data_IF_897728223546
#
_entry.id   IF_897728223546
#
_cell.length_a   1.000
_cell.length_b   1.000
_cell.length_c   1.000
_cell.angle_alpha   90.00
_cell.angle_beta   90.00
_cell.angle_gamma   90.00
#
_symmetry.space_group_name_H-M   'P 1'
#
loop_
_entity.id
_entity.type
_entity.pdbx_description
1 polymer ?
#
# COMPACT_ATOMS: atom_id res chain seq x y z
N UNK A 1 -4.59 -22.99 -5.81
CA UNK A 1 -4.84 -21.67 -6.66
C UNK A 1 -5.70 -22.03 -7.11
N UNK A 2 -6.73 -20.77 -7.03
CA UNK A 2 -8.21 -20.50 -7.58
C UNK A 2 -8.05 -19.97 -9.05
N UNK A 3 -8.57 -20.93 -9.86
CA UNK A 3 -9.14 -20.92 -11.66
C UNK A 3 -9.59 -19.62 -11.88
N UNK A 4 -8.65 -18.91 -13.08
CA UNK A 4 -9.17 -17.29 -13.19
C UNK A 4 -11.02 -17.49 -13.40
N UNK A 5 -11.44 -18.84 -13.74
CA UNK A 5 -13.00 -19.21 -13.98
C UNK A 5 -13.68 -19.13 -12.70
N UNK A 6 -13.07 -18.95 -11.34
CA UNK A 6 -13.76 -19.12 -9.80
C UNK A 6 -13.32 -17.55 -9.73
N UNK A 7 -12.61 -16.81 -10.03
CA UNK A 7 -12.28 -15.44 -9.73
C UNK A 7 -13.30 -14.22 -10.29
N UNK A 8 -13.71 -15.14 -11.91
CA UNK A 8 -15.00 -14.54 -12.67
C UNK A 8 -16.03 -14.84 -12.40
N UNK A 9 -16.35 -15.98 -11.41
CA UNK A 9 -17.53 -16.16 -10.91
C UNK A 9 -17.42 -14.97 -9.28
N UNK A 10 -16.52 -15.06 -8.75
CA UNK A 10 -16.55 -13.73 -7.26
C UNK A 10 -16.75 -12.76 -7.76
N UNK A 11 -15.99 -12.41 -9.19
CA UNK A 11 -16.75 -10.62 -9.39
C UNK A 11 -18.04 -10.60 -9.97
N UNK A 12 -18.81 -11.79 -10.56
CA UNK A 12 -19.60 -11.97 -10.69
C UNK A 12 -20.95 -11.97 -9.43
N UNK A 13 -20.56 -12.09 -8.30
CA UNK A 13 -20.94 -12.67 -6.97
C UNK A 13 -21.15 -10.72 -6.32
N UNK A 14 -20.11 -10.45 -6.68
CA UNK A 14 -19.58 -9.06 -6.52
C UNK A 14 -20.29 -8.35 -6.68
N UNK A 15 -20.74 -8.43 -8.63
CA UNK A 15 -21.52 -7.35 -9.31
C UNK A 15 -23.08 -7.35 -8.89
N UNK A 16 -23.60 -8.85 -8.76
CA UNK A 16 -24.74 -9.42 -7.93
C UNK A 16 -25.23 -8.80 -6.94
N UNK A 17 -24.18 -8.02 -6.31
CA UNK A 17 -24.61 -7.63 -4.73
C UNK A 17 -24.49 -9.46 -3.87
N UNK A 18 -23.81 -10.42 -3.90
CA UNK A 18 -24.35 -11.65 -3.53
C UNK A 18 -22.81 -11.90 -2.58
N UNK A 19 -21.67 -10.95 -2.52
CA UNK A 19 -20.50 -11.29 -1.59
C UNK A 19 -20.80 -11.16 -0.82
N UNK A 20 -20.95 -11.92 0.17
CA UNK A 20 -21.08 -12.50 1.83
C UNK A 20 -19.93 -12.20 2.15
N UNK A 21 -18.94 -11.64 1.84
CA UNK A 21 -17.42 -11.16 2.69
C UNK A 21 -16.31 -11.87 3.05
N UNK A 22 -15.34 -11.51 3.64
CA UNK A 22 -14.22 -12.42 3.36
C UNK A 22 -14.17 -13.91 4.12
N UNK A 23 -15.27 -14.91 3.99
CA UNK A 23 -15.14 -16.44 4.59
C UNK A 23 -14.35 -17.10 3.84
N UNK A 24 -13.35 -17.05 3.66
CA UNK A 24 -11.96 -17.71 3.45
C UNK A 24 -12.10 -19.53 4.42
N UNK A 25 -12.72 -20.25 4.12
CA UNK A 25 -12.41 -21.33 5.11
C UNK A 25 -11.90 -22.16 4.07
N UNK A 26 -10.30 -21.48 3.65
CA UNK A 26 -8.91 -21.99 3.64
C UNK A 26 -8.09 -21.99 5.04
N UNK A 27 -7.87 -22.99 5.57
CA UNK A 27 -7.06 -23.09 6.78
C UNK A 27 -5.42 -22.71 6.20
N UNK A 28 -5.25 -22.98 5.00
CA UNK A 28 -3.56 -22.53 3.88
C UNK A 28 -3.73 -20.49 4.56
N UNK A 29 -5.21 -20.11 4.12
CA UNK A 29 -4.60 -18.48 4.08
C UNK A 29 -4.44 -18.22 5.26
N UNK A 30 -5.26 -18.50 6.38
CA UNK A 30 -5.18 -18.65 7.67
C UNK A 30 -3.95 -18.19 8.26
N UNK A 31 -2.87 -19.44 8.04
CA UNK A 31 -1.94 -19.62 8.53
C UNK A 31 -0.99 -18.57 8.17
N UNK A 32 -0.72 -17.82 6.75
CA UNK A 32 0.03 -17.40 5.98
C UNK A 32 -0.66 -15.76 6.76
N UNK A 33 -2.32 -15.83 6.66
CA UNK A 33 -1.96 -14.51 7.38
C UNK A 33 -1.21 -14.08 9.16
N UNK A 34 -1.41 -15.04 9.63
CA UNK A 34 -0.94 -15.39 11.19
C UNK A 34 0.83 -14.53 10.86
N UNK A 35 1.55 -15.59 10.52
CA UNK A 35 2.35 -15.42 10.12
C UNK A 35 3.07 -14.25 9.59
N UNK A 36 2.32 -13.33 8.77
CA UNK A 36 2.60 -12.43 8.26
C UNK A 36 2.13 -11.28 9.59
N UNK A 37 1.43 -11.33 10.10
CA UNK A 37 1.16 -10.07 11.25
C UNK A 37 2.15 -10.45 12.27
N UNK A 38 2.40 -11.64 12.70
CA UNK A 38 3.69 -11.64 13.66
C UNK A 38 5.26 -10.90 13.16
N UNK A 39 5.57 -11.20 12.01
CA UNK A 39 6.46 -10.94 10.89
C UNK A 39 6.25 -9.18 10.94
N UNK A 40 5.22 -8.56 10.97
CA UNK A 40 4.94 -6.82 11.03
C UNK A 40 5.14 -6.30 12.94
N UNK A 41 4.69 -7.07 13.65
CA UNK A 41 5.13 -6.63 14.93
C UNK A 41 6.60 -7.01 15.52
N UNK A 42 7.14 -7.76 14.96
CA UNK A 42 8.88 -8.07 15.05
C UNK A 42 9.61 -7.04 14.20
N UNK A 43 8.92 -6.83 13.26
CA UNK A 43 9.63 -5.77 12.73
C UNK A 43 9.43 -3.91 13.44
N UNK A 44 8.05 -3.81 13.98
CA UNK A 44 8.05 -2.90 14.70
C UNK A 44 8.76 -2.31 15.95
N UNK A 45 9.11 -3.83 16.40
CA UNK A 45 9.80 -4.02 17.86
C UNK A 45 11.37 -3.82 17.38
N UNK A 46 12.14 -3.98 16.48
CA UNK A 46 13.52 -4.21 15.76
C UNK A 46 13.35 -2.55 15.68
N UNK A 47 12.75 -2.27 14.46
CA UNK A 47 13.07 -0.55 14.21
C UNK A 47 12.82 0.62 15.51
N UNK A 48 12.04 0.16 16.80
CA UNK A 48 12.57 0.94 18.17
C UNK A 48 13.78 0.44 18.43
N UNK A 49 14.05 -0.30 18.27
CA UNK A 49 15.71 -1.05 19.28
C UNK A 49 16.28 -0.79 18.41
N UNK A 50 16.49 -0.63 17.11
CA UNK A 50 17.35 -0.15 16.18
C UNK A 50 17.62 1.69 16.77
N UNK A 51 16.08 2.23 16.73
CA UNK A 51 16.62 3.89 16.88
C UNK A 51 17.15 4.17 18.42
N UNK A 52 16.78 3.11 18.89
CA UNK A 52 17.34 3.69 20.47
C UNK A 52 18.53 3.49 20.70
N UNK A 53 19.48 2.06 20.31
CA UNK A 53 20.84 2.17 19.97
C UNK A 53 21.43 2.92 19.04
N UNK A 54 20.95 3.38 18.15
CA UNK A 54 21.66 4.52 17.55
C UNK A 54 21.60 5.94 18.75
N UNK A 55 20.46 6.27 18.77
CA UNK A 55 21.10 7.83 19.45
C UNK A 55 21.76 7.86 20.90
N UNK A 56 21.41 6.54 21.38
CA UNK A 56 22.90 5.83 22.41
C UNK A 56 24.20 6.02 22.30
N UNK A 57 24.81 5.62 20.94
CA UNK A 57 25.74 5.91 20.07
C UNK A 57 26.33 7.44 19.84
N UNK A 58 26.30 8.27 20.47
CA UNK A 58 25.97 9.55 19.87
C UNK A 58 25.82 10.60 18.38
N UNK A 59 25.94 9.46 17.18
CA UNK A 59 26.36 9.72 16.27
C UNK A 59 24.94 11.08 15.72
N UNK A 60 26.14 12.20 15.24
CA UNK A 60 25.26 12.77 14.90
C UNK A 60 25.38 13.51 13.41
N UNK A 61 24.31 12.59 13.24
CA UNK A 61 24.10 13.09 11.78
C UNK A 61 23.21 14.42 11.65
N UNK A 62 23.25 15.02 10.64
CA UNK A 62 22.55 16.06 10.23
C UNK A 62 22.36 16.79 8.55
N UNK A 63 21.29 16.58 7.99
CA UNK A 63 20.85 16.68 6.47
C UNK A 63 19.70 18.11 6.24
N UNK A 64 20.22 19.05 5.58
CA UNK A 64 19.60 19.72 5.11
C UNK A 64 19.26 20.00 3.20
N UNK A 65 17.63 19.53 3.29
CA UNK A 65 17.35 19.93 2.12
C UNK A 65 16.88 20.93 1.69
N UNK A 66 17.23 21.35 0.55
CA UNK A 66 17.07 22.82 -0.05
C UNK A 66 16.58 22.76 -1.19
N UNK A 67 15.69 24.01 -1.83
CA UNK A 67 14.69 24.57 -3.31
C UNK A 67 16.54 24.61 -3.72
N UNK A 68 15.66 24.65 -5.03
CA UNK A 68 16.43 25.23 -6.39
C UNK A 68 17.35 26.62 -6.17
N UNK A 69 16.79 26.84 -5.35
CA UNK A 69 17.12 28.82 -5.02
C UNK A 69 17.63 28.79 -3.87
N UNK A 70 18.27 27.66 -3.08
CA UNK A 70 18.96 27.36 -1.83
C UNK A 70 18.47 27.78 -0.69
N UNK A 71 16.72 27.64 -0.32
CA UNK A 71 16.20 27.77 0.51
C UNK A 71 15.68 26.73 1.37
N UNK A 72 15.79 26.18 2.89
CA UNK A 72 15.65 25.34 3.19
C UNK A 72 14.11 24.93 3.01
N UNK A 73 14.37 23.95 2.58
CA UNK A 73 13.20 22.77 2.77
C UNK A 73 12.69 22.44 4.23
N UNK A 74 14.08 21.67 4.51
CA UNK A 74 13.59 20.61 5.60
C UNK A 74 14.98 20.51 5.79
N UNK A 75 15.30 20.37 7.49
CA UNK A 75 16.14 19.58 8.35
C UNK A 75 15.94 18.00 9.14
N UNK A 76 16.83 17.24 8.84
CA UNK A 76 16.56 16.10 9.55
C UNK A 76 17.88 16.42 10.18
N UNK A 77 17.57 15.43 11.67
CA UNK A 77 18.58 14.88 12.72
C UNK A 77 18.93 13.68 13.18
N UNK A 78 19.66 12.97 13.17
CA UNK A 78 19.75 12.09 14.00
C UNK A 78 19.03 11.44 15.26
N UNK A 79 18.56 12.56 15.92
CA UNK A 79 18.37 12.54 17.24
C UNK A 79 16.49 13.26 17.17
N UNK A 80 16.33 13.14 15.92
CA UNK A 80 14.93 13.78 15.53
C UNK A 80 14.13 12.35 16.29
N UNK A 81 12.90 12.35 16.40
CA UNK A 81 11.83 11.61 17.16
C UNK A 81 11.60 10.46 16.33
N UNK A 82 11.50 9.15 16.88
CA UNK A 82 10.81 7.56 15.95
C UNK A 82 10.10 8.15 14.85
N UNK A 83 9.09 9.04 15.41
CA UNK A 83 8.00 9.21 14.28
C UNK A 83 8.18 9.90 13.31
N UNK A 84 9.28 10.62 13.07
CA UNK A 84 9.99 11.31 11.86
C UNK A 84 10.41 10.52 11.37
N UNK A 85 11.63 9.78 11.58
CA UNK A 85 11.94 8.31 10.53
C UNK A 85 10.71 7.53 10.18
N UNK A 86 9.81 7.41 10.84
CA UNK A 86 8.77 6.40 10.55
C UNK A 86 8.47 7.19 8.66
N UNK A 87 7.82 8.76 9.05
CA UNK A 87 7.27 9.10 8.22
C UNK A 87 7.89 9.45 7.48
N UNK A 88 9.78 9.85 7.02
CA UNK A 88 10.12 9.65 6.50
C UNK A 88 10.57 8.53 5.65
N UNK A 89 10.45 7.47 5.98
CA UNK A 89 11.27 5.64 5.40
C UNK A 89 9.22 5.87 4.43
N UNK A 90 8.33 5.80 5.14
CA UNK A 90 6.96 6.04 4.55
C UNK A 90 6.92 6.88 3.44
N UNK A 91 7.13 7.96 3.43
CA UNK A 91 7.16 8.61 1.93
C UNK A 91 8.65 8.37 1.26
N UNK A 92 9.58 7.88 1.39
CA UNK A 92 10.24 7.10 0.48
C UNK A 92 9.51 6.38 0.14
N UNK A 93 8.85 4.85 0.64
CA UNK A 93 8.14 3.81 0.35
C UNK A 93 7.26 4.13 -0.76
N UNK A 94 6.65 5.65 -0.82
CA UNK A 94 5.51 6.26 -1.30
C UNK A 94 5.84 6.34 -3.10
N UNK A 95 6.97 7.33 -2.56
CA UNK A 95 7.67 7.95 -4.00
C UNK A 95 8.42 6.78 -4.82
N UNK A 96 9.14 5.87 -4.02
CA UNK A 96 9.94 4.71 -4.83
C UNK A 96 9.69 3.59 -4.85
N UNK A 97 8.44 3.21 -4.06
CA UNK A 97 7.59 1.99 -4.18
C UNK A 97 8.14 0.60 -3.76
N UNK A 98 9.28 -0.18 -3.95
CA UNK A 98 9.40 -1.31 -3.47
C UNK A 98 10.86 -1.71 -2.72
N UNK A 99 12.24 -0.74 -3.07
CA UNK A 99 13.47 -1.14 -3.06
C UNK A 99 14.27 0.08 -2.90
N UNK A 100 14.83 0.49 -1.70
CA UNK A 100 16.19 1.53 -1.59
C UNK A 100 17.24 0.93 -2.93
N UNK A 101 16.88 -0.38 -3.62
CA UNK A 101 18.02 -0.95 -4.33
C UNK A 101 18.07 0.24 -5.56
N UNK A 102 17.62 1.01 -5.77
CA UNK A 102 17.84 1.93 -6.98
C UNK A 102 18.21 3.62 -6.20
N UNK A 103 18.14 3.72 -5.04
CA UNK A 103 18.44 5.04 -4.54
C UNK A 103 19.63 6.00 -5.29
N UNK A 104 21.07 5.15 -5.55
CA UNK A 104 21.77 5.20 -5.77
C UNK A 104 21.63 5.87 -7.59
N UNK A 105 21.05 5.79 -8.64
CA UNK A 105 20.35 6.60 -9.37
C UNK A 105 18.94 7.99 -8.97
N UNK A 106 19.46 8.73 -7.54
CA UNK A 106 18.90 9.77 -8.00
C UNK A 106 19.62 10.52 -7.92
N UNK A 107 19.27 11.82 -8.71
CA UNK A 107 20.54 12.95 -9.25
C UNK A 107 20.67 14.17 -7.80
N UNK A 108 19.80 13.91 -7.11
CA UNK A 108 19.67 14.36 -5.77
C UNK A 108 20.81 13.58 -4.28
N UNK A 109 21.88 13.94 -4.73
CA UNK A 109 22.77 13.71 -3.34
C UNK A 109 22.21 13.87 -2.33
N UNK A 110 21.97 14.99 -1.54
CA UNK A 110 20.95 15.01 -0.42
C UNK A 110 20.43 14.02 0.04
N UNK A 111 19.40 13.80 -0.68
CA UNK A 111 18.70 12.40 -0.73
C UNK A 111 19.07 10.92 -0.84
N UNK A 112 20.13 10.99 -1.42
CA UNK A 112 21.05 9.65 -1.13
C UNK A 112 21.94 9.68 0.31
N UNK A 113 22.48 10.52 0.43
CA UNK A 113 23.37 10.76 2.23
C UNK A 113 22.05 10.16 2.92
N UNK A 114 21.01 11.26 2.71
CA UNK A 114 19.31 10.35 3.94
C UNK A 114 19.20 9.22 3.69
N UNK A 115 18.71 8.64 2.86
CA UNK A 115 18.88 6.76 2.55
C UNK A 115 19.91 6.19 3.02
N UNK A 116 21.20 6.51 2.95
CA UNK A 116 22.07 5.61 3.28
C UNK A 116 22.01 6.09 4.72
N UNK A 117 22.06 6.82 5.36
CA UNK A 117 21.66 7.20 7.08
C UNK A 117 20.30 5.91 7.33
N UNK A 118 19.55 5.93 7.12
CA UNK A 118 17.97 5.30 7.17
C UNK A 118 18.66 3.81 7.07
N UNK A 119 19.57 3.53 5.80
CA UNK A 119 20.16 2.30 5.71
C UNK A 119 20.51 1.62 6.68
N UNK A 120 21.66 2.52 6.87
CA UNK A 120 22.36 1.69 8.29
C UNK A 120 21.77 2.00 9.68
N UNK A 121 20.90 3.03 10.07
CA UNK A 121 20.20 3.04 11.31
C UNK A 121 19.27 2.14 11.62
N UNK A 122 18.48 2.15 10.58
CA UNK A 122 17.60 0.62 10.41
C UNK A 122 17.72 -1.10 9.95
N UNK A 123 19.14 -1.04 9.86
CA UNK A 123 19.96 -2.17 8.69
C UNK A 123 18.82 -3.00 7.64
N UNK A 124 18.49 -1.63 6.91
CA UNK A 124 17.05 -1.76 5.99
C UNK A 124 17.66 -2.77 4.67
N UNK A 125 17.44 -4.05 4.52
CA UNK A 125 17.94 -4.72 3.44
C UNK A 125 17.48 -4.07 2.20
N UNK A 126 18.34 -3.76 1.48
CA UNK A 126 17.81 -2.84 -0.05
C UNK A 126 18.53 -3.98 -0.94
N UNK A 127 18.43 -4.60 -0.97
CA UNK A 127 18.41 -6.20 -1.73
C UNK A 127 17.29 -6.93 -1.54
N UNK A 128 16.61 -7.08 -0.56
CA UNK A 128 15.57 -7.68 -0.45
C UNK A 128 14.88 -7.87 -1.79
N UNK A 129 13.86 -8.73 -2.25
CA UNK A 129 12.76 -8.80 -3.45
C UNK A 129 11.59 -9.33 -2.57
N UNK A 130 10.84 -8.49 -3.03
CA UNK A 130 9.22 -9.62 -2.18
C UNK A 130 8.78 -11.10 -1.87
N UNK A 131 9.85 -11.57 -3.03
CA UNK A 131 9.94 -13.34 -3.14
C UNK A 131 10.93 -14.19 -2.12
N UNK A 132 11.81 -13.21 -1.21
CA UNK A 132 12.68 -14.10 -0.29
C UNK A 132 13.34 -13.54 0.56
N UNK A 133 12.43 -13.05 1.64
CA UNK A 133 12.43 -12.35 2.64
C UNK A 133 12.34 -13.42 3.84
N UNK A 134 13.81 -13.40 3.97
CA UNK A 134 13.98 -14.05 5.59
C UNK A 134 13.00 -13.52 6.30
N UNK A 135 12.48 -14.01 7.90
CA UNK A 135 11.53 -13.98 8.24
C UNK A 135 11.52 -12.35 9.15
N UNK A 136 13.63 -12.47 9.18
CA UNK A 136 13.20 -11.73 10.47
C UNK A 136 14.25 -9.99 9.70
N UNK A 137 14.10 -9.78 8.51
CA UNK A 137 14.79 -8.77 7.53
C UNK A 137 14.04 -7.52 7.55
N UNK A 138 14.60 -6.05 7.82
CA UNK A 138 13.94 -5.19 7.66
C UNK A 138 13.64 -4.83 6.31
N UNK A 139 12.73 -4.84 5.84
CA UNK A 139 12.74 -3.68 4.45
C UNK A 139 12.09 -2.68 4.13
N UNK A 140 12.23 -1.64 3.32
CA UNK A 140 11.34 -0.47 3.09
C UNK A 140 9.78 -0.64 2.55
N UNK A 141 9.30 -2.04 2.29
CA UNK A 141 8.37 -2.35 2.29
C UNK A 141 7.45 -2.61 3.41
N UNK A 142 8.61 -3.75 4.40
CA UNK A 142 7.92 -4.50 5.65
C UNK A 142 7.72 -2.98 6.67
N UNK A 143 8.63 -2.08 6.63
CA UNK A 143 7.85 -0.89 7.31
C UNK A 143 6.72 0.14 6.81
N UNK A 144 7.03 -0.19 5.44
CA UNK A 144 5.47 0.54 4.99
C UNK A 144 4.08 -0.03 5.69
N UNK A 145 4.36 -1.16 5.53
CA UNK A 145 3.24 -2.63 5.57
C UNK A 145 3.01 -2.14 7.55
N UNK A 146 4.11 -1.56 8.17
CA UNK A 146 3.92 -1.76 9.44
C UNK A 146 3.03 -0.15 9.50
N UNK A 147 2.82 0.34 8.67
CA UNK A 147 2.42 2.07 9.30
C UNK A 147 1.61 2.43 8.02
N UNK A 148 0.76 1.20 7.20
CA UNK A 148 -0.06 1.84 6.12
C UNK A 148 -0.77 3.23 6.00
N UNK A 149 -1.11 3.29 7.39
CA UNK A 149 -1.84 4.75 7.16
C UNK A 149 -1.21 5.94 6.70
N UNK A 150 0.04 6.56 7.03
CA UNK A 150 1.08 6.93 6.70
C UNK A 150 1.27 7.26 5.11
N UNK A 151 1.44 5.81 4.83
CA UNK A 151 1.60 5.82 2.71
C UNK A 151 0.06 6.10 2.44
N UNK A 152 -0.99 6.00 3.18
CA UNK A 152 -2.42 6.60 2.27
C UNK A 152 -2.57 8.30 2.58
N UNK A 153 -2.05 8.42 4.31
CA UNK A 153 -2.04 10.04 3.97
C UNK A 153 -1.31 10.93 3.55
N UNK A 154 -0.19 10.62 2.81
CA UNK A 154 0.78 10.58 1.35
C UNK A 154 0.08 11.02 -0.09
N UNK A 155 -0.72 9.82 -0.41
CA UNK A 155 -2.04 9.94 -1.52
C UNK A 155 -2.36 10.60 -0.98
N UNK A 156 -3.25 10.93 -0.01
CA UNK A 156 -4.48 11.75 0.23
C UNK A 156 -4.20 13.32 -0.03
N UNK A 157 -2.79 13.66 0.85
CA UNK A 157 -2.68 14.81 0.62
C UNK A 157 -1.78 15.14 -0.65
N UNK A 158 -1.91 14.16 -1.60
CA UNK A 158 -1.29 14.43 -3.26
C UNK A 158 0.38 15.28 -2.87
N UNK A 159 1.03 14.72 -2.14
CA UNK A 159 2.55 15.25 -2.18
C UNK A 159 3.02 15.10 -3.18
N UNK A 160 3.35 13.50 -4.24
CA UNK A 160 3.55 12.68 -4.58
C UNK A 160 2.72 12.67 -5.85
N UNK A 161 3.65 13.18 -7.04
CA UNK A 161 2.68 12.64 -8.87
C UNK A 161 2.59 10.97 -8.92
N UNK A 162 1.38 10.93 -8.86
CA UNK A 162 0.71 8.95 -8.52
C UNK A 162 1.61 8.37 -9.96
N UNK A 163 2.34 7.52 -10.25
CA UNK A 163 2.07 7.05 -10.77
C UNK A 163 0.62 6.28 -11.61
N UNK A 164 -0.33 6.52 -10.71
CA UNK A 164 -1.71 5.36 -11.22
C UNK A 164 -2.39 6.80 -11.72
N UNK A 165 -2.81 6.89 -12.92
CA UNK A 165 -3.52 8.15 -12.91
C UNK A 165 -4.82 8.49 -12.20
N UNK A 166 -5.23 9.68 -11.77
CA UNK A 166 -6.02 10.00 -10.87
C UNK A 166 -7.48 9.37 -11.09
N UNK A 167 -7.66 9.34 -12.37
CA UNK A 167 -9.35 9.42 -13.24
C UNK A 167 -8.98 7.39 -13.21
N UNK A 168 -7.92 6.59 -12.86
CA UNK A 168 -7.74 5.36 -13.51
C UNK A 168 -8.88 4.36 -13.33
N UNK A 169 -10.16 4.73 -12.23
CA UNK A 169 -11.62 3.91 -12.08
C UNK A 169 -12.63 4.62 -12.44
N UNK A 170 -12.13 5.40 -13.62
CA UNK A 170 -13.28 6.49 -14.14
C UNK A 170 -13.77 7.70 -13.75
N UNK A 171 -13.10 8.18 -12.73
CA UNK A 171 -13.75 9.18 -11.92
C UNK A 171 -12.44 10.09 -11.82
N UNK A 172 -11.94 11.35 -11.25
CA UNK A 172 -11.29 12.02 -11.40
C UNK A 172 -10.88 12.36 -10.00
N UNK A 173 -10.18 11.15 -9.10
CA UNK A 173 -10.05 11.77 -7.81
C UNK A 173 -9.03 12.53 -7.18
N UNK A 174 -9.99 13.93 -6.44
CA UNK A 174 -9.65 14.91 -5.81
C UNK A 174 -9.55 14.74 -4.45
N UNK A 175 -8.79 15.84 -3.97
CA UNK A 175 -8.45 15.97 -2.81
C UNK A 175 -8.00 14.87 -1.74
N UNK A 176 -8.55 14.30 -0.46
CA UNK A 176 -8.32 13.49 0.32
C UNK A 176 -8.99 11.97 -0.15
N UNK A 177 -9.34 11.68 -1.28
CA UNK A 177 -10.12 10.69 -1.86
C UNK A 177 -8.61 9.23 -2.61
N UNK A 178 -7.67 10.36 -2.62
CA UNK A 178 -6.45 9.84 -3.16
C UNK A 178 -6.18 8.74 -2.63
N UNK A 179 -6.27 9.09 -1.29
CA UNK A 179 -5.97 7.68 -0.45
C UNK A 179 -6.30 6.28 -0.92
N UNK A 180 -7.34 6.23 -1.71
CA UNK A 180 -7.52 4.40 -2.06
C UNK A 180 -6.57 4.14 -3.35
N UNK A 181 -5.97 5.02 -3.91
CA UNK A 181 -5.16 4.90 -4.72
C UNK A 181 -3.46 4.18 -4.05
N UNK A 182 -3.54 4.45 -2.82
CA UNK A 182 -2.07 3.66 -2.22
C UNK A 182 -2.12 2.45 -2.33
N UNK A 183 -1.42 1.69 -2.92
CA UNK A 183 -1.48 -0.15 -2.99
C UNK A 183 -1.22 -0.77 -1.19
N UNK A 184 -1.42 0.15 -0.31
CA UNK A 184 -1.28 -0.38 1.19
C UNK A 184 -2.51 0.02 1.59
N UNK A 185 -3.50 0.92 1.03
CA UNK A 185 -4.78 1.46 1.26
C UNK A 185 -5.84 -0.04 1.87
N UNK A 186 -5.53 -1.55 1.19
CA UNK A 186 -6.57 -2.17 1.62
C UNK A 186 -6.54 -2.53 3.03
N UNK A 187 -5.02 -2.70 3.69
CA UNK A 187 -5.02 -2.86 5.36
C UNK A 187 -5.22 -1.97 6.23
N UNK A 188 -5.94 -0.49 5.39
CA UNK A 188 -6.52 0.34 6.42
C UNK A 188 -7.72 0.46 6.07
N UNK A 189 -8.78 -0.18 5.14
CA UNK A 189 -9.72 -0.04 4.59
C UNK A 189 -10.95 -0.61 5.74
N UNK A 190 -11.74 0.35 5.84
CA UNK A 190 -12.86 0.05 6.45
C UNK A 190 -13.86 -1.25 6.26
N UNK A 191 -14.57 -2.33 6.65
CA UNK A 191 -15.30 -3.07 6.22
C UNK A 191 -16.71 -2.46 6.15
N UNK A 192 -16.79 -1.39 6.24
CA UNK A 192 -18.28 -0.74 5.68
C UNK A 192 -18.14 -0.25 4.17
N UNK A 193 -17.12 -0.20 3.67
CA UNK A 193 -16.74 -0.16 2.59
C UNK A 193 -16.84 -1.29 1.44
N UNK A 194 -17.33 -2.94 2.05
CA UNK A 194 -17.05 -3.58 1.37
C UNK A 194 -18.91 -4.52 1.02
N UNK A 195 -19.57 -3.99 2.61
CA UNK A 195 -20.79 -4.61 2.74
C UNK A 195 -21.85 -4.05 1.90
N UNK A 196 -21.71 -2.86 1.47
CA UNK A 196 -22.98 -2.24 0.75
C UNK A 196 -22.79 -2.65 -0.80
N UNK A 197 -23.88 -3.14 -1.51
CA UNK A 197 -24.13 -4.12 -2.59
C UNK A 197 -23.87 -2.93 -3.50
N UNK A 198 -23.82 -2.05 -3.63
CA UNK A 198 -24.22 -0.95 -4.81
C UNK A 198 -22.56 -0.37 -4.70
N UNK A 199 -21.66 -0.11 -3.48
CA UNK A 199 -21.13 0.93 -3.34
C UNK A 199 -19.46 -0.01 -2.73
N UNK A 200 -19.89 -1.36 -2.85
CA UNK A 200 -18.18 -2.17 -2.73
C UNK A 200 -17.22 -1.62 -3.53
N UNK A 201 -16.24 -1.76 -2.77
CA UNK A 201 -14.65 -0.80 -3.44
C UNK A 201 -13.74 -1.71 -4.07
N UNK A 202 -14.23 -2.95 -3.91
CA UNK A 202 -13.07 -4.04 -4.09
C UNK A 202 -13.05 -3.66 -5.63
N UNK A 203 -14.12 -3.81 -6.48
CA UNK A 203 -13.43 -3.55 -7.88
C UNK A 203 -12.56 -2.87 -8.40
N UNK A 204 -12.36 -1.75 -7.28
CA UNK A 204 -12.10 -0.77 -7.58
C UNK A 204 -10.63 -0.87 -7.08
N UNK A 205 -10.22 -1.46 -5.89
CA UNK A 205 -8.82 -2.50 -5.22
C UNK A 205 -8.30 -3.26 -6.34
N UNK A 206 -9.12 -3.98 -6.75
CA UNK A 206 -8.78 -5.10 -8.31
C UNK A 206 -7.89 -4.04 -9.18
N UNK A 207 -8.82 -3.23 -9.62
CA UNK A 207 -8.29 -2.72 -11.21
C UNK A 207 -6.89 -1.60 -10.91
N UNK A 208 -7.12 -0.74 -9.53
CA UNK A 208 -6.31 -0.03 -9.00
C UNK A 208 -4.93 -1.09 -9.20
N UNK A 209 -5.06 -2.01 -8.35
CA UNK A 209 -3.91 -3.20 -8.54
C UNK A 209 -3.32 -3.36 -10.02
N UNK A 210 -4.24 -4.26 -10.22
CA UNK A 210 -3.88 -4.54 -11.68
C UNK A 210 -3.56 -3.31 -12.64
N UNK A 211 -3.36 -2.00 -12.36
CA UNK A 211 -2.80 -0.76 -13.00
C UNK A 211 -1.55 -0.28 -12.41
N UNK A 212 -1.05 -1.27 -11.00
CA UNK A 212 -0.04 -0.36 -11.11
C UNK A 212 1.09 -1.30 -11.97
N UNK A 213 2.27 -0.20 -12.12
CA UNK A 213 3.36 0.01 -13.08
C UNK A 213 3.96 -1.40 -12.17
N UNK A 214 4.35 -2.75 -12.93
CA UNK A 214 4.84 -3.82 -12.37
C UNK A 214 6.41 -3.02 -12.87
N UNK A 215 7.58 -3.27 -12.17
CA UNK A 215 9.23 -2.51 -13.26
C UNK A 215 9.78 -4.26 -13.57
N UNK A 216 9.73 -5.09 -13.55
CA UNK A 216 9.87 -6.30 -13.89
C UNK A 216 9.44 -6.90 -15.37
N UNK A 217 10.30 -6.89 -16.01
CA UNK A 217 10.45 -6.72 -17.55
C UNK A 217 9.53 -8.55 -17.86
N UNK A 218 9.67 -9.84 -17.31
CA UNK A 218 9.49 -10.93 -17.50
C UNK A 218 8.25 -11.11 -16.74
N UNK A 219 7.04 -10.13 -16.66
CA UNK A 219 5.64 -10.57 -16.36
C UNK A 219 5.22 -9.52 -17.35
N UNK A 220 4.84 -9.65 -18.96
CA UNK A 220 3.78 -9.14 -19.53
C UNK A 220 2.65 -9.80 -19.43
N UNK A 221 2.30 -10.22 -18.82
CA UNK A 221 0.73 -10.99 -18.19
C UNK A 221 0.82 -11.02 -16.85
N UNK A 222 0.08 -9.64 -16.68
CA UNK A 222 -0.59 -9.55 -14.90
C UNK A 222 -1.14 -10.60 -14.50
N UNK A 223 -0.88 -11.44 -13.76
CA UNK A 223 -1.79 -12.85 -13.36
C UNK A 223 -2.77 -12.17 -12.37
N UNK A 224 -4.20 -12.29 -12.70
CA UNK A 224 -5.08 -12.23 -11.70
C UNK A 224 -5.26 -12.31 -10.37
N UNK A 225 -4.73 -13.84 -10.27
CA UNK A 225 -5.30 -14.48 -9.19
C UNK A 225 -4.06 -13.79 -8.35
N UNK A 226 -2.91 -13.19 -8.81
CA UNK A 226 -1.88 -12.99 -7.56
C UNK A 226 -2.45 -11.87 -7.37
N UNK A 227 -3.04 -11.04 -7.91
CA UNK A 227 -3.56 -9.57 -7.97
C UNK A 227 -4.63 -9.71 -6.64
N UNK A 228 -5.51 -10.83 -7.16
CA UNK A 228 -6.24 -11.35 -5.96
C UNK A 228 -5.74 -11.67 -4.65
N UNK A 229 -5.30 -12.18 -4.51
CA UNK A 229 -4.55 -12.52 -3.79
C UNK A 229 -3.59 -11.83 -2.66
N UNK A 230 -2.86 -10.81 -3.27
CA UNK A 230 -2.17 -9.38 -2.49
C UNK A 230 -3.08 -8.18 -2.23
N UNK A 231 -4.27 -8.18 -2.90
CA UNK A 231 -5.66 -7.65 -2.19
C UNK A 231 -5.59 -8.09 -1.18
N UNK A 232 -6.33 -9.11 -1.28
CA UNK A 232 -7.17 -9.88 0.21
C UNK A 232 -6.15 -10.34 1.44
N UNK A 233 -4.58 -10.91 0.72
CA UNK A 233 -3.70 -10.57 1.91
C UNK A 233 -3.60 -9.35 2.80
N UNK A 234 -4.20 -8.11 2.09
CA UNK A 234 -3.46 -6.91 2.62
C UNK A 234 -5.17 -6.21 3.36
N UNK A 235 -6.20 -6.58 3.30
CA UNK A 235 -7.85 -6.47 3.60
C UNK A 235 -7.52 -7.13 5.13
N UNK A 236 -7.58 -8.32 4.65
CA UNK A 236 -7.00 -9.61 5.93
C UNK A 236 -5.77 -9.14 7.11
N UNK A 237 -4.90 -8.06 6.74
CA UNK A 237 -4.14 -7.75 7.74
C UNK A 237 -4.70 -6.98 8.97
N UNK A 238 -4.70 -7.91 10.28
CA UNK A 238 -5.21 -7.20 11.39
C UNK A 238 -4.34 -5.80 11.78
N UNK A 239 -3.98 -5.04 11.07
CA UNK A 239 -3.11 -4.17 11.70
C UNK A 239 -3.65 -3.37 12.78
N UNK A 240 -4.69 -2.88 12.58
CA UNK A 240 -5.51 -1.80 13.21
C UNK A 240 -6.66 -2.30 12.91
N UNK A 241 -7.12 -1.97 14.53
CA UNK A 241 -8.78 -2.08 14.64
C UNK A 241 -9.59 -1.51 13.78
N UNK A 242 -10.79 -1.69 13.63
CA UNK A 242 -12.01 -1.61 12.79
C UNK A 242 -12.25 0.34 12.94
N UNK A 243 -12.68 0.30 14.10
CA UNK A 243 -12.92 1.70 14.98
C UNK A 243 -11.62 2.92 13.95
N UNK A 244 -10.67 2.20 14.09
CA UNK A 244 -9.77 3.10 14.07
C UNK A 244 -9.59 3.21 12.20
N UNK A 245 -9.70 1.95 11.37
CA UNK A 245 -10.07 2.00 9.99
C UNK A 245 -10.84 2.71 9.59
N UNK A 246 -11.94 2.88 10.42
CA UNK A 246 -13.76 3.76 9.98
C UNK A 246 -13.02 5.20 9.91
N UNK A 247 -11.95 5.40 11.06
CA UNK A 247 -11.92 6.84 11.31
C UNK A 247 -10.93 7.17 10.37
N UNK A 248 -10.23 6.91 9.57
CA UNK A 248 -9.44 7.15 8.25
C UNK A 248 -10.09 7.12 7.33
N UNK A 249 -10.71 6.15 7.04
CA UNK A 249 -11.92 6.09 5.59
C UNK A 249 -12.90 7.49 5.71
N UNK A 250 -13.31 7.78 6.86
CA UNK A 250 -13.82 8.92 7.41
C UNK A 250 -13.31 10.36 7.29
N UNK A 251 -11.89 10.11 7.78
CA UNK A 251 -10.83 11.46 7.43
C UNK A 251 -10.54 11.63 5.70
N UNK A 252 -10.94 10.48 5.02
CA UNK A 252 -10.41 10.49 3.70
C UNK A 252 -11.34 11.10 2.82
N UNK A 253 -12.82 11.35 3.49
CA UNK A 253 -14.03 11.48 2.77
C UNK A 253 -14.28 10.35 1.42
N UNK A 254 -13.69 9.26 2.49
CA UNK A 254 -14.34 8.11 1.58
C UNK A 254 -16.13 7.64 2.39
N UNK A 255 -16.45 7.77 3.39
CA UNK A 255 -17.75 7.68 4.25
C UNK A 255 -17.99 8.86 5.04
N UNK A 256 -19.04 9.19 5.08
CA UNK A 256 -19.61 9.92 5.98
C UNK A 256 -19.56 9.57 7.35
N UNK A 257 -19.64 10.02 8.48
CA UNK A 257 -19.80 10.49 9.91
C UNK A 257 -20.97 9.08 9.78
N UNK A 258 -21.57 8.48 9.53
CA UNK A 258 -22.92 7.55 9.95
C UNK A 258 -22.18 6.59 9.09
N UNK A 259 -20.96 5.99 8.22
CA UNK A 259 -20.87 5.10 7.42
C UNK A 259 -20.85 5.37 6.33
N UNK A 260 -22.02 6.12 6.04
CA UNK A 260 -22.37 5.82 4.17
C UNK A 260 -21.43 6.91 3.29
N UNK A 261 -21.23 5.67 2.44
CA UNK A 261 -20.42 6.01 1.04
C UNK A 261 -20.93 7.34 -0.15
N UNK A 262 -20.11 7.96 -0.46
CA UNK A 262 -20.03 9.01 -1.29
C UNK A 262 -20.35 8.26 -2.63
N UNK A 263 -20.94 8.87 -3.54
CA UNK A 263 -22.05 8.84 -4.58
C UNK A 263 -21.16 8.24 -5.40
N UNK A 264 -19.68 9.05 -5.72
CA UNK A 264 -18.92 8.73 -6.82
C UNK A 264 -18.54 7.37 -6.69
N UNK A 265 -18.83 6.37 -5.46
CA UNK A 265 -17.91 5.18 -5.76
C UNK A 265 -18.36 4.22 -6.30
N UNK A 266 -20.23 4.32 -6.60
CA UNK A 266 -21.25 3.55 -7.38
C UNK A 266 -20.55 4.12 -8.83
N UNK A 267 -20.35 5.19 -9.22
CA UNK A 267 -20.08 5.27 -10.66
C UNK A 267 -18.72 5.01 -10.90
N UNK A 268 -17.85 4.72 -10.05
CA UNK A 268 -16.62 4.39 -9.87
C UNK A 268 -16.56 2.93 -10.34
N UNK A 269 -17.47 2.08 -9.20
CA UNK A 269 -17.58 0.60 -9.58
C UNK A 269 -18.00 0.08 -10.62
N UNK A 270 -19.08 0.53 -11.27
CA UNK A 270 -19.80 -0.10 -12.81
C UNK A 270 -18.75 0.18 -13.58
N UNK A 271 -17.86 1.35 -13.82
CA UNK A 271 -16.63 1.36 -14.35
C UNK A 271 -15.64 0.67 -14.41
N UNK A 272 -15.09 0.27 -12.69
CA UNK A 272 -14.42 -0.63 -12.96
C UNK A 272 -14.63 -2.97 -12.79
N UNK A 273 -15.68 -2.49 -13.14
CA UNK A 273 -16.40 -4.06 -13.26
C UNK A 273 -16.05 -4.19 -14.61
N UNK A 274 -16.47 -3.31 -15.23
CA UNK A 274 -16.91 -3.06 -17.10
C UNK A 274 -14.99 -3.94 -17.28
N UNK A 275 -14.11 -3.13 -16.85
CA UNK A 275 -12.85 -3.46 -17.65
C UNK A 275 -12.17 -4.20 -16.81
N UNK A 276 -12.45 -4.77 -15.73
CA UNK A 276 -12.10 -5.94 -14.61
C UNK A 276 -12.36 -7.01 -15.83
N UNK A 277 -13.69 -7.36 -16.02
CA UNK A 277 -14.31 -8.53 -16.62
C UNK A 277 -14.14 -8.36 -18.73
N UNK A 278 -13.55 -7.53 -18.85
CA UNK A 278 -13.12 -7.21 -20.33
C UNK A 278 -11.76 -7.51 -20.34
N UNK A 279 -10.63 -7.49 -19.00
CA UNK A 279 -9.47 -7.87 -19.14
C UNK A 279 -9.46 -9.47 -18.89
N UNK A 280 -10.61 -9.81 -17.72
CA UNK A 280 -10.23 -11.56 -17.53
C UNK A 280 -10.73 -12.23 -19.10
N UNK A 281 -11.84 -11.49 -19.51
CA UNK A 281 -12.21 -12.27 -20.87
C UNK A 281 -10.97 -12.27 -21.43
N UNK A 282 -10.26 -11.50 -21.64
CA UNK A 282 -9.13 -11.45 -22.53
C UNK A 282 -7.62 -12.68 -22.22
N UNK A 283 -7.46 -12.61 -20.53
CA UNK A 283 -6.83 -13.44 -20.07
C UNK A 283 -7.04 -14.81 -20.43
N UNK A 284 -8.49 -15.17 -20.38
CA UNK A 284 -9.17 -16.72 -20.31
C UNK A 284 -8.57 -17.35 -22.02
N UNK A 285 -9.24 -15.96 -22.83
CA UNK A 285 -8.57 -16.39 -24.56
C UNK A 285 -7.51 -16.81 -24.53
N UNK A 286 -6.35 -16.20 -24.41
CA UNK A 286 -4.83 -16.00 -24.13
C UNK A 286 -4.41 -17.46 -24.05
N UNK A 287 -5.14 -18.17 -22.32
CA UNK A 287 -4.94 -19.55 -21.98
C UNK A 287 -5.58 -20.42 -22.96
N UNK A 288 -6.24 -20.35 -23.59
CA UNK A 288 -7.08 -21.09 -24.53
C UNK A 288 -6.60 -21.39 -26.07
#
# INVERSE_FOLDING_TARGET
MMDSSAILAELRSIAEGKYTGLQSNDNYMNRTYEQQYISLIKIREKIKENYYFWNDNNDRFKITVRDMNGNELFTYRSDDSLETDIQLLCTFYTSIRQTFKFYQYFDNETVKELICHFVEKYDIDTKALRNRLKNDSITLLRIARCFPNICCENYAKGLFISRIPLDIIGVTLKNKHRAILCPLFPSVASNVLFISKNTNILPQLLWIYFNIPIRTEKWRIKNFDKIWFSVMELLNADIFPEEYRFYLCHQWDLIDKNGKMNKIWKLSREYCLKMLDKTLKRQIKQLQ
#
